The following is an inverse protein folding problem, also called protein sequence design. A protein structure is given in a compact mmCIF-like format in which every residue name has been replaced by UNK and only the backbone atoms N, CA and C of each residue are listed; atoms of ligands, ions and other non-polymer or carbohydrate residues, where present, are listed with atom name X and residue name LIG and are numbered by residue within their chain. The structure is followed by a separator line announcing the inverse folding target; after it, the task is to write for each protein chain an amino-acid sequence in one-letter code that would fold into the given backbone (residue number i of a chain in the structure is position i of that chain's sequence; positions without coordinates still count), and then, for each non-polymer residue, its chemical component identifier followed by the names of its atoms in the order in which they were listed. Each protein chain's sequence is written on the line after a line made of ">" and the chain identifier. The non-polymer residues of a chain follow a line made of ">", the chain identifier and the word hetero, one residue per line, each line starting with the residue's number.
data_IF_382146814500
#
_entry.id   IF_382146814500
#
_cell.length_a   1.000
_cell.length_b   1.000
_cell.length_c   1.000
_cell.angle_alpha   90.00
_cell.angle_beta   90.00
_cell.angle_gamma   90.00
#
_symmetry.space_group_name_H-M   'P 1'
#
loop_
_entity.id
_entity.type
_entity.pdbx_description
1 polymer ?
#
# COMPACT_ATOMS: atom_id res chain seq x y z
N UNK A 1 -25.00 3.54 -10.22
CA UNK A 1 -24.08 3.39 -11.17
C UNK A 1 -23.01 2.45 -11.50
N UNK A 2 -22.45 2.00 -12.18
CA UNK A 2 -21.09 0.81 -11.98
C UNK A 2 -20.35 1.49 -11.17
N UNK A 3 -19.81 0.83 -10.46
CA UNK A 3 -18.21 1.23 -9.48
C UNK A 3 -17.59 1.61 -10.78
N UNK A 4 -16.07 2.22 -11.12
CA UNK A 4 -14.96 2.32 -11.70
C UNK A 4 -14.01 1.49 -11.19
N UNK A 5 -13.34 1.04 -12.09
CA UNK A 5 -11.54 0.20 -11.25
C UNK A 5 -10.78 1.21 -10.53
N UNK A 6 -10.86 2.41 -10.49
CA UNK A 6 -10.48 3.21 -9.37
C UNK A 6 -10.83 3.45 -8.45
N UNK A 7 -12.54 3.41 -8.39
CA UNK A 7 -13.42 2.88 -6.93
C UNK A 7 -12.87 1.37 -6.40
N UNK A 8 -13.02 0.94 -7.20
CA UNK A 8 -13.19 -0.77 -6.43
C UNK A 8 -11.04 -0.55 -5.87
N UNK A 9 -10.20 -0.10 -6.61
CA UNK A 9 -8.95 0.19 -5.78
C UNK A 9 -8.87 0.97 -4.78
N UNK A 10 -9.62 2.28 -4.63
CA UNK A 10 -9.95 3.07 -3.34
C UNK A 10 -10.52 2.30 -1.84
N UNK A 11 -11.72 1.56 -2.51
CA UNK A 11 -12.23 0.60 -1.19
C UNK A 11 -11.17 -0.32 -1.05
N UNK A 12 -10.57 -1.15 -2.07
CA UNK A 12 -9.36 -2.29 -1.81
C UNK A 12 -8.32 -1.52 -1.11
N UNK A 13 -8.15 -0.35 -0.96
CA UNK A 13 -6.84 0.59 -0.21
C UNK A 13 -7.32 1.04 1.13
N UNK A 14 -8.73 1.23 1.41
CA UNK A 14 -9.70 1.69 2.55
C UNK A 14 -9.49 0.27 3.32
N UNK A 15 -9.69 -0.68 3.25
CA UNK A 15 -9.70 -2.25 3.57
C UNK A 15 -8.38 -2.81 4.32
N UNK A 16 -7.09 -2.16 3.53
CA UNK A 16 -5.85 -1.77 4.17
C UNK A 16 -6.09 -2.46 5.79
N UNK A 17 -6.74 -0.62 6.29
CA UNK A 17 -6.92 -0.34 7.22
C UNK A 17 -7.76 -0.64 8.09
N UNK A 18 -8.85 -1.67 7.87
CA UNK A 18 -9.63 -1.95 8.68
C UNK A 18 -9.15 -3.02 10.03
N UNK A 19 -10.00 -2.10 10.78
CA UNK A 19 -9.23 -2.81 12.28
C UNK A 19 -7.69 -2.21 12.78
N UNK A 20 -7.21 -1.35 11.99
CA UNK A 20 -6.26 -0.57 12.64
C UNK A 20 -6.11 -0.09 14.02
N UNK A 21 -7.22 0.33 14.20
CA UNK A 21 -7.15 0.86 15.71
C UNK A 21 -6.44 2.57 15.93
N UNK A 22 -6.27 2.78 16.85
CA UNK A 22 -5.75 4.44 17.01
C UNK A 22 -4.00 4.89 16.63
N UNK A 23 -4.03 4.19 15.10
CA UNK A 23 -2.53 4.37 14.72
C UNK A 23 -1.93 5.46 13.72
N UNK A 24 -0.79 5.89 12.89
CA UNK A 24 -0.40 6.58 11.97
C UNK A 24 -0.61 6.08 10.60
N UNK A 25 -1.58 6.18 10.19
CA UNK A 25 -1.60 5.88 8.64
C UNK A 25 -0.72 7.10 7.85
N UNK A 26 0.29 6.11 6.55
CA UNK A 26 0.68 7.39 6.12
C UNK A 26 0.65 6.84 4.51
N UNK A 27 -0.42 6.96 3.71
CA UNK A 27 -0.49 6.90 2.65
C UNK A 27 0.39 7.44 1.22
N UNK A 28 1.65 6.96 1.02
CA UNK A 28 2.27 7.88 0.02
C UNK A 28 1.94 7.66 -1.37
N UNK A 29 0.42 7.56 -1.98
CA UNK A 29 0.22 7.79 -3.02
C UNK A 29 -0.89 8.12 -2.96
N UNK A 30 -1.81 8.75 -3.92
CA UNK A 30 -2.80 9.41 -3.85
C UNK A 30 -4.07 8.13 -4.07
N UNK A 31 -3.88 7.10 -4.52
CA UNK A 31 -5.00 5.88 -4.44
C UNK A 31 -4.83 5.47 -2.99
N UNK A 32 -3.71 5.14 -2.20
CA UNK A 32 -3.66 4.98 -0.76
C UNK A 32 -4.54 6.15 -0.01
N UNK A 33 -4.39 7.52 -0.31
CA UNK A 33 -4.60 8.57 0.68
C UNK A 33 -6.19 8.47 0.18
N UNK A 34 -6.81 8.00 -0.65
CA UNK A 34 -8.18 8.20 -0.91
C UNK A 34 -8.54 6.74 -0.11
N UNK A 35 -7.90 5.91 -0.18
CA UNK A 35 -8.66 4.44 0.83
C UNK A 35 -8.53 5.01 2.38
N UNK A 36 -7.30 5.56 3.23
CA UNK A 36 -7.60 6.19 3.96
C UNK A 36 -8.29 6.96 4.50
N UNK A 37 -8.78 8.12 4.19
CA UNK A 37 -9.47 8.96 4.16
C UNK A 37 -10.76 8.37 4.40
N UNK A 38 -11.35 7.44 3.53
CA UNK A 38 -12.59 6.42 3.14
C UNK A 38 -12.81 5.81 4.55
N UNK A 39 -11.64 5.19 5.08
CA UNK A 39 -11.11 4.16 6.16
C UNK A 39 -11.75 5.25 7.53
N UNK A 40 -10.99 6.49 7.77
CA UNK A 40 -11.42 7.50 8.63
C UNK A 40 -12.43 7.93 8.72
N UNK A 41 -13.29 8.04 7.65
CA UNK A 41 -14.58 8.75 7.81
C UNK A 41 -15.95 7.33 7.75
N UNK A 42 -15.35 6.42 7.78
CA UNK A 42 -16.74 5.13 7.41
C UNK A 42 -16.20 4.33 8.93
N UNK A 43 -14.97 3.67 8.88
CA UNK A 43 -15.09 1.83 9.79
C UNK A 43 -13.56 2.39 10.20
N UNK A 44 -12.80 2.92 10.09
CA UNK A 44 -11.62 3.25 11.42
C UNK A 44 -11.71 4.79 11.60
N UNK A 45 -12.69 5.15 12.34
CA UNK A 45 -12.74 7.02 12.97
C UNK A 45 -11.28 7.52 13.66
N UNK A 46 -10.60 6.05 14.10
CA UNK A 46 -9.27 6.27 15.15
C UNK A 46 -8.08 6.63 14.41
N UNK A 47 -8.17 6.24 13.14
CA UNK A 47 -6.69 6.51 12.97
C UNK A 47 -6.16 7.99 12.48
N UNK A 48 -4.74 7.93 12.46
CA UNK A 48 -4.29 9.61 12.23
C UNK A 48 -3.92 9.61 11.27
N UNK A 49 -4.20 10.60 10.63
CA UNK A 49 -3.12 11.35 9.40
C UNK A 49 -2.73 13.09 9.69
N UNK A 50 -2.03 12.65 8.24
CA UNK A 50 -1.03 14.34 8.27
C UNK A 50 -1.74 15.04 7.26
N UNK A 51 -0.98 15.80 7.21
CA UNK A 51 -1.49 16.84 6.34
C UNK A 51 -0.84 16.73 4.90
N UNK A 52 0.36 15.98 5.20
CA UNK A 52 1.67 15.44 4.05
C UNK A 52 3.26 16.00 4.41
N UNK A 53 3.05 16.50 5.46
CA UNK A 53 4.27 17.56 5.85
C UNK A 53 4.51 17.47 7.39
N UNK A 54 3.53 18.19 8.10
CA UNK A 54 4.16 18.03 9.76
C UNK A 54 3.10 18.23 10.59
N UNK A 55 1.39 18.31 10.03
CA UNK A 55 0.77 18.69 11.22
C UNK A 55 -0.22 17.21 10.93
N UNK A 56 -0.80 16.89 12.02
CA UNK A 56 -2.34 15.82 12.31
C UNK A 56 -3.44 16.75 11.73
N UNK A 57 -3.76 16.32 11.27
CA UNK A 57 -5.21 16.59 10.65
C UNK A 57 -6.55 16.42 11.71
N UNK A 58 -7.11 17.10 12.24
CA UNK A 58 -8.43 16.82 13.03
C UNK A 58 -9.51 16.06 12.29
N UNK A 59 -9.90 16.60 11.19
CA UNK A 59 -10.87 16.41 10.12
C UNK A 59 -10.45 16.19 8.99
N UNK A 60 -10.65 15.16 8.13
CA UNK A 60 -10.88 14.22 7.15
C UNK A 60 -11.12 15.74 5.74
N UNK A 61 -10.03 16.25 5.03
CA UNK A 61 -10.40 16.90 4.12
C UNK A 61 -10.52 16.45 3.11
N UNK A 62 -11.04 17.09 1.63
CA UNK A 62 -10.65 16.60 0.34
C UNK A 62 -8.99 16.27 0.18
N UNK A 63 -8.61 15.59 -1.22
CA UNK A 63 -7.02 15.39 -1.47
C UNK A 63 -6.76 17.25 -1.86
N UNK A 64 -5.84 17.51 -1.16
CA UNK A 64 -5.11 18.77 -1.59
C UNK A 64 -5.67 19.67 -0.99
N UNK A 65 -6.26 19.30 -0.11
CA UNK A 65 -6.69 20.67 1.08
C UNK A 65 -6.72 20.42 2.25
N UNK A 66 -6.48 21.54 2.86
CA UNK A 66 -5.99 21.51 4.43
C UNK A 66 -7.49 21.88 4.94
N UNK A 67 -6.91 21.36 6.43
CA UNK A 67 -8.45 21.34 7.71
C UNK A 67 -7.78 22.22 8.82
N UNK A 68 -8.33 21.67 9.69
CA UNK A 68 -8.22 21.80 11.42
C UNK A 68 -7.37 21.02 11.77
N UNK A 69 -6.34 21.33 12.62
CA UNK A 69 -5.53 20.77 13.00
C UNK A 69 -5.51 20.36 14.52
N UNK A 70 -5.32 18.70 14.32
CA UNK A 70 -5.29 18.08 16.25
C UNK A 70 -3.70 17.98 16.87
N UNK A 71 -2.98 18.07 16.41
CA UNK A 71 -1.18 17.78 16.48
C UNK A 71 -0.13 17.94 15.75
N UNK A 72 0.77 17.77 16.38
CA UNK A 72 1.99 18.29 15.43
C UNK A 72 3.21 16.94 15.25
N UNK A 73 3.90 16.74 14.19
CA UNK A 73 4.23 15.56 13.45
C UNK A 73 5.38 15.84 12.39
N UNK A 74 6.37 16.46 13.15
CA UNK A 74 7.68 16.94 12.31
C UNK A 74 8.09 15.72 11.83
N UNK A 75 9.53 15.49 10.88
CA UNK A 75 10.15 13.77 10.71
C UNK A 75 10.28 13.43 11.77
N UNK A 76 11.06 14.19 12.79
CA UNK A 76 11.69 13.73 13.87
C UNK A 76 11.01 12.40 14.80
N UNK A 77 9.98 13.41 14.90
CA UNK A 77 8.49 12.57 15.20
C UNK A 77 8.04 11.73 14.87
N UNK A 78 8.10 11.58 13.25
CA UNK A 78 7.42 10.27 12.37
C UNK A 78 8.89 9.33 12.49
N UNK A 79 9.73 9.30 12.74
CA UNK A 79 11.26 8.32 12.87
C UNK A 79 10.56 7.53 14.51
N UNK A 80 10.40 8.58 15.74
CA UNK A 80 10.10 8.08 17.08
C UNK A 80 9.06 7.05 16.92
N UNK A 81 7.76 7.62 16.27
CA UNK A 81 6.72 6.94 16.16
C UNK A 81 6.34 5.59 14.90
N UNK A 82 7.04 5.33 13.95
CA UNK A 82 7.52 4.26 13.22
C UNK A 82 8.49 3.14 13.81
N UNK A 83 9.47 3.88 14.73
CA UNK A 83 10.44 2.81 15.54
C UNK A 83 9.42 2.54 16.49
N UNK A 84 8.45 3.00 17.61
CA UNK A 84 7.65 2.48 18.18
C UNK A 84 6.65 1.72 17.79
N UNK A 85 5.97 1.33 16.55
CA UNK A 85 5.59 0.57 15.78
C UNK A 85 3.87 0.58 15.38
N UNK A 86 3.54 2.02 16.06
CA UNK A 86 1.96 2.53 15.82
C UNK A 86 1.82 3.14 14.38
N UNK A 87 2.26 2.55 13.72
CA UNK A 87 2.10 3.09 12.06
C UNK A 87 1.71 1.66 10.96
N UNK A 88 1.10 2.24 9.71
CA UNK A 88 0.66 1.80 8.84
C UNK A 88 1.11 2.40 7.45
N UNK A 89 2.09 1.88 6.93
CA UNK A 89 2.55 2.85 5.90
C UNK A 89 2.13 2.12 4.32
N UNK A 90 1.44 3.06 3.09
CA UNK A 90 1.31 2.21 2.40
C UNK A 90 2.68 2.96 1.27
N UNK A 91 3.56 2.34 0.57
CA UNK A 91 4.32 2.95 -0.24
C UNK A 91 3.75 2.46 -2.09
N UNK A 92 4.41 3.29 -2.79
CA UNK A 92 4.50 2.73 -4.19
C UNK A 92 5.99 1.89 -4.09
N UNK A 93 5.87 1.15 -5.16
CA UNK A 93 7.09 0.09 -5.78
C UNK A 93 7.58 0.18 -6.89
N UNK A 94 8.96 0.63 -7.27
CA UNK A 94 9.40 0.19 -8.32
C UNK A 94 9.30 -1.03 -8.98
N UNK A 95 10.22 -1.82 -7.89
CA UNK A 95 9.50 -3.30 -8.05
C UNK A 95 9.42 -4.03 -6.70
N UNK A 96 8.26 -5.15 -6.99
CA UNK A 96 7.75 -6.29 -5.73
C UNK A 96 8.25 -7.71 -6.21
N UNK A 97 9.13 -8.49 -5.22
CA UNK A 97 9.03 -9.57 -5.84
C UNK A 97 7.88 -10.73 -4.90
N UNK A 98 8.04 -12.05 -4.92
CA UNK A 98 7.80 -13.19 -4.53
C UNK A 98 7.56 -12.98 -3.22
N UNK A 99 7.82 -12.70 -2.25
CA UNK A 99 8.88 -12.15 -0.95
C UNK A 99 8.07 -11.25 0.05
N UNK A 100 7.98 -9.95 -0.90
CA UNK A 100 7.30 -8.69 -0.50
C UNK A 100 8.67 -7.98 -0.19
N UNK A 101 9.51 -8.35 -0.62
CA UNK A 101 10.89 -7.19 -1.33
C UNK A 101 10.37 -6.11 -2.36
N UNK A 102 10.66 -4.63 -1.61
CA UNK A 102 10.46 -4.01 -2.02
C UNK A 102 11.50 -2.78 -3.09
N UNK A 103 11.49 -2.32 -4.02
CA UNK A 103 12.89 -1.67 -4.83
C UNK A 103 12.08 -0.21 -4.72
N UNK A 104 13.07 0.72 -4.36
CA UNK A 104 12.47 2.23 -5.07
C UNK A 104 13.90 3.16 -5.16
N UNK A 105 15.14 2.38 -4.62
CA UNK A 105 16.51 2.55 -4.77
C UNK A 105 17.14 2.87 -5.86
N UNK A 106 17.32 2.18 -6.52
CA UNK A 106 18.02 2.14 -8.04
C UNK A 106 17.57 0.53 -9.05
N UNK A 107 18.27 0.80 -9.85
CA UNK A 107 17.63 -0.58 -10.80
C UNK A 107 19.34 -0.93 -11.47
N UNK A 108 19.83 -2.35 -11.29
CA UNK A 108 21.20 -2.37 -11.61
C UNK A 108 22.11 -2.03 -10.50
N UNK A 109 23.83 -2.57 -10.59
CA UNK A 109 24.79 -2.55 -9.48
C UNK A 109 24.77 -2.12 -8.55
N UNK A 110 24.96 -1.75 -7.11
CA UNK A 110 24.53 -1.12 -5.80
C UNK A 110 25.70 0.07 -6.36
N UNK A 111 26.36 0.45 -6.56
CA UNK A 111 27.45 1.41 -6.63
C UNK A 111 27.97 1.89 -8.22
N UNK A 112 27.03 1.49 -8.95
CA UNK A 112 27.53 2.07 -10.33
C UNK A 112 25.52 1.48 -11.20
N UNK A 113 24.09 2.32 -10.64
CA UNK A 113 22.94 1.75 -10.89
C UNK A 113 22.90 1.91 -12.50
N UNK A 114 21.92 1.45 -13.17
CA UNK A 114 22.08 1.78 -14.38
C UNK A 114 20.65 2.93 -14.79
N UNK A 115 19.73 2.81 -13.46
CA UNK A 115 18.97 3.66 -13.36
C UNK A 115 18.87 4.33 -11.76
N UNK A 116 19.48 5.62 -11.23
CA UNK A 116 18.89 6.12 -10.10
C UNK A 116 17.24 6.31 -9.96
N UNK A 117 17.26 6.14 -8.74
CA UNK A 117 15.63 6.67 -7.67
C UNK A 117 16.36 7.60 -6.77
N UNK A 118 15.18 7.05 -5.39
CA UNK A 118 15.25 7.47 -4.24
C UNK A 118 16.55 7.23 -3.18
N UNK A 119 16.96 5.85 -3.73
CA UNK A 119 17.65 5.44 -2.48
C UNK A 119 16.84 4.57 -1.92
N UNK A 120 16.64 4.14 -0.70
CA UNK A 120 16.13 3.17 -0.07
C UNK A 120 15.35 4.05 1.01
N UNK A 121 15.59 5.29 1.37
CA UNK A 121 14.97 6.22 1.86
C UNK A 121 13.97 5.28 3.42
N UNK A 122 13.05 5.52 4.02
CA UNK A 122 12.42 5.05 5.09
C UNK A 122 11.92 3.51 5.22
N UNK A 123 12.18 3.27 3.54
CA UNK A 123 11.64 1.49 3.51
C UNK A 123 12.18 0.58 4.35
N UNK A 124 13.08 0.59 4.37
CA UNK A 124 14.25 -0.45 5.51
C UNK A 124 13.30 -0.86 7.35
N UNK A 125 13.38 0.82 7.87
CA UNK A 125 12.78 1.19 8.72
C UNK A 125 11.43 0.61 9.07
N UNK A 126 10.95 1.30 7.75
CA UNK A 126 8.90 0.73 7.91
C UNK A 126 9.07 -0.57 7.89
N UNK A 127 9.17 -1.69 6.84
CA UNK A 127 9.30 -3.03 7.18
C UNK A 127 9.84 -3.74 8.10
N UNK A 128 10.74 -3.63 9.02
CA UNK A 128 11.32 -4.10 10.26
C UNK A 128 9.95 -3.82 11.26
N UNK A 129 9.56 -2.52 11.83
CA UNK A 129 8.69 -2.23 12.63
C UNK A 129 7.49 -2.27 12.76
N UNK A 130 6.75 -2.40 11.78
CA UNK A 130 5.09 -2.07 11.63
C UNK A 130 4.76 -2.69 10.32
N UNK A 131 3.38 -2.48 10.22
CA UNK A 131 2.47 -2.99 8.91
C UNK A 131 3.28 -2.11 7.57
N UNK A 132 3.39 -2.61 6.72
CA UNK A 132 3.60 -1.97 5.27
C UNK A 132 3.18 -2.86 4.25
N UNK A 133 2.18 -1.96 3.40
CA UNK A 133 1.66 -2.09 1.98
C UNK A 133 2.16 -1.41 1.13
N UNK A 134 1.79 -1.95 -0.02
CA UNK A 134 1.96 -1.40 -1.14
C UNK A 134 0.94 -1.27 -2.45
N UNK A 135 0.79 0.13 -3.38
CA UNK A 135 0.10 0.45 -4.02
C UNK A 135 1.01 0.47 -5.55
N UNK A 136 0.78 -0.23 -6.37
CA UNK A 136 0.49 -0.63 -7.89
C UNK A 136 -0.01 -0.18 -9.17
N UNK A 137 -0.04 0.94 -9.53
CA UNK A 137 -1.04 1.81 -10.35
C UNK A 137 -1.16 0.96 -11.70
N UNK A 138 0.20 0.16 -12.24
CA UNK A 138 0.54 -0.59 -13.28
C UNK A 138 0.91 -2.26 -12.97
N UNK A 139 0.18 -2.88 -12.64
CA UNK A 139 1.17 -4.21 -12.46
C UNK A 139 1.27 -4.72 -13.89
N UNK A 140 2.79 -5.09 -14.13
CA UNK A 140 3.41 -5.45 -14.80
C UNK A 140 4.63 -6.85 -14.82
N UNK A 141 5.28 -7.24 -15.39
CA UNK A 141 6.19 -8.04 -15.02
C UNK A 141 7.58 -7.37 -14.91
N UNK A 142 7.90 -6.00 -15.05
CA UNK A 142 8.69 -5.14 -14.48
C UNK A 142 8.57 -4.67 -13.25
N UNK A 143 7.39 -4.77 -12.54
CA UNK A 143 7.09 -4.52 -11.34
C UNK A 143 7.08 -5.59 -10.45
N UNK A 144 6.66 -6.58 -10.63
CA UNK A 144 6.38 -7.80 -9.79
C UNK A 144 7.47 -8.82 -10.68
N UNK A 145 9.09 -8.38 -10.36
CA UNK A 145 9.84 -9.56 -10.56
C UNK A 145 10.03 -10.79 -10.15
N UNK A 146 11.04 -11.96 -10.18
CA UNK A 146 11.49 -12.55 -9.71
C UNK A 146 12.66 -11.94 -8.24
N UNK A 147 13.05 -11.06 -9.32
CA UNK A 147 14.05 -10.73 -7.77
C UNK A 147 14.06 -9.09 -7.98
N UNK A 148 14.35 -8.58 -6.60
CA UNK A 148 14.48 -6.88 -6.76
C UNK A 148 15.71 -6.45 -7.05
N UNK A 149 16.57 -5.20 -7.73
CA UNK A 149 17.50 -4.92 -7.90
C UNK A 149 17.88 -4.53 -6.68
N UNK A 150 17.28 -4.26 -5.72
CA UNK A 150 18.59 -3.72 -4.45
C UNK A 150 16.85 -3.59 -3.24
N UNK A 151 17.26 -4.34 -2.40
CA UNK A 151 16.28 -4.52 -0.90
C UNK A 151 16.13 -3.02 -0.52
N UNK A 152 15.02 -2.63 -0.60
CA UNK A 152 14.97 -1.30 -0.17
C UNK A 152 13.79 -1.91 1.27
N UNK A 153 12.60 -2.38 1.16
CA UNK A 153 11.98 -2.84 2.36
C UNK A 153 12.21 -4.20 2.04
N UNK A 154 12.28 -4.94 2.97
CA UNK A 154 12.40 -6.34 3.45
C UNK A 154 11.13 -7.61 3.13
N UNK A 155 11.42 -8.23 2.26
CA UNK A 155 10.41 -9.59 2.40
C UNK A 155 10.85 -10.35 3.58
N UNK A 156 9.80 -11.59 3.26
CA UNK A 156 9.30 -12.42 4.32
C UNK A 156 10.96 -13.40 4.76
N UNK A 157 11.36 -13.46 3.11
CA UNK A 157 12.86 -14.38 3.04
C UNK A 157 13.63 -13.64 3.58
N UNK A 158 13.80 -12.55 4.20
CA UNK A 158 14.93 -11.74 4.61
C UNK A 158 14.78 -12.50 6.35
N UNK A 159 13.71 -12.74 6.88
CA UNK A 159 13.34 -12.98 8.27
C UNK A 159 14.45 -13.88 8.91
N UNK A 160 15.15 -13.57 9.91
CA UNK A 160 15.95 -14.46 10.49
C UNK A 160 14.59 -15.08 11.71
N UNK A 161 14.37 -15.85 11.72
CA UNK A 161 13.38 -16.77 12.84
C UNK A 161 14.10 -16.90 14.39
N UNK A 162 15.56 -17.24 14.13
CA UNK A 162 16.43 -16.90 15.54
C UNK A 162 16.62 -15.69 16.18
N UNK A 163 16.38 -14.69 15.35
CA UNK A 163 16.69 -13.65 15.61
C UNK A 163 15.86 -12.44 15.87
N UNK A 164 15.14 -12.03 17.51
CA UNK A 164 13.80 -11.42 17.66
C UNK A 164 13.78 -10.10 17.42
N UNK A 165 14.52 -9.85 16.43
CA UNK A 165 14.82 -8.15 15.90
C UNK A 165 13.86 -8.14 15.04
N UNK A 166 13.72 -8.98 14.14
CA UNK A 166 12.53 -9.37 12.92
C UNK A 166 11.04 -9.72 13.19
N UNK A 167 10.62 -9.77 14.76
CA UNK A 167 9.41 -10.26 15.51
C UNK A 167 8.20 -9.18 14.84
N UNK A 168 8.91 -7.58 14.32
CA UNK A 168 7.73 -6.95 13.88
C UNK A 168 7.27 -6.81 12.34
N UNK A 169 8.14 -7.54 11.84
CA UNK A 169 8.29 -7.77 9.92
C UNK A 169 6.48 -8.14 10.16
N UNK A 170 5.82 -6.90 9.20
CA UNK A 170 3.98 -6.85 8.72
C UNK A 170 4.33 -6.49 7.67
N UNK A 171 4.83 -7.22 6.35
CA UNK A 171 4.54 -6.84 5.28
C UNK A 171 3.41 -7.35 4.63
N UNK A 172 2.05 -6.64 4.54
CA UNK A 172 0.84 -6.82 4.72
C UNK A 172 0.01 -7.25 3.68
N UNK A 173 -0.01 -6.20 2.37
CA UNK A 173 -0.25 -6.26 1.31
C UNK A 173 -0.24 -5.59 0.63
N UNK A 174 -0.48 -6.04 -0.75
CA UNK A 174 -0.73 -5.28 -2.17
C UNK A 174 -2.02 -5.31 -2.59
N UNK A 175 -1.99 -3.78 -3.01
CA UNK A 175 -3.31 -3.63 -4.00
C UNK A 175 -2.81 -2.80 -5.61
N UNK A 176 -3.40 -3.65 -6.27
CA UNK A 176 -2.81 -3.16 -8.05
C UNK A 176 -4.24 -2.38 -8.38
N UNK A 177 -3.87 -2.59 -9.99
CA UNK A 177 -4.92 -1.96 -10.73
C UNK A 177 -5.40 -3.15 -11.09
N UNK A 178 -5.17 -4.79 -10.82
CA UNK A 178 -5.77 -6.17 -11.42
C UNK A 178 -6.48 -6.08 -10.00
N UNK A 179 -5.99 -5.94 -8.96
CA UNK A 179 -6.35 -6.84 -7.60
C UNK A 179 -5.66 -6.96 -6.21
N UNK A 180 -6.40 -7.56 -4.96
CA UNK A 180 -5.77 -7.40 -3.80
C UNK A 180 -4.92 -8.96 -3.81
N UNK A 181 -3.57 -8.67 -3.09
CA UNK A 181 -2.42 -9.97 -2.55
C UNK A 181 -2.34 -9.52 -1.46
N UNK A 182 -1.56 -10.59 -0.72
CA UNK A 182 -0.95 -11.05 0.83
C UNK A 182 0.48 -11.74 0.55
N UNK A 183 0.55 -12.24 1.62
CA UNK A 183 2.21 -12.96 1.70
C UNK A 183 1.88 -14.13 2.55
N UNK A 184 0.24 -14.40 2.12
CA UNK A 184 0.25 -15.69 3.43
C UNK A 184 -0.37 -17.53 2.36
N UNK A 185 0.71 -17.35 1.01
CA UNK A 185 1.08 -18.50 0.61
C UNK A 185 2.13 -19.02 0.87
N UNK A 186 2.56 -20.56 0.82
CA UNK A 186 3.90 -21.34 0.78
C UNK A 186 4.87 -20.67 1.37
N UNK A 187 5.46 -20.51 2.27
CA UNK A 187 6.66 -19.72 2.74
C UNK A 187 6.66 -18.32 2.50
N UNK A 188 5.67 -17.78 3.20
CA UNK A 188 5.11 -16.19 2.69
C UNK A 188 5.31 -16.02 1.51
N UNK A 189 5.10 -16.78 0.00
CA UNK A 189 4.75 -16.04 -0.98
C UNK A 189 3.42 -15.53 -1.32
N UNK A 190 3.87 -14.44 -2.25
CA UNK A 190 2.32 -13.60 -3.02
C UNK A 190 1.47 -14.62 -3.05
N UNK A 191 0.37 -14.50 -2.86
CA UNK A 191 -1.19 -15.16 -2.90
C UNK A 191 -2.22 -14.03 -2.98
N UNK A 192 -3.45 -14.45 -4.31
CA UNK A 192 -4.34 -13.78 -4.46
C UNK A 192 -5.44 -13.73 -3.53
N UNK A 193 -5.90 -12.15 -2.79
CA UNK A 193 -6.93 -12.51 -1.98
C UNK A 193 -8.57 -12.25 -2.60
N UNK A 194 -8.36 -11.29 -3.99
CA UNK A 194 -9.17 -11.04 -4.60
C UNK A 194 -8.66 -10.49 -5.86
N UNK A 195 -9.44 -11.12 -7.53
CA UNK A 195 -9.05 -10.14 -8.48
C UNK A 195 -10.57 -8.84 -8.38
N UNK A 196 -10.11 -7.79 -9.04
CA UNK A 196 -10.93 -6.68 -9.43
C UNK A 196 -12.20 -7.12 -10.31
N UNK A 197 -13.33 -6.75 -10.18
CA UNK A 197 -14.13 -7.39 -11.14
C UNK A 197 -13.67 -6.95 -12.68
N UNK A 198 -13.73 -8.06 -13.46
CA UNK A 198 -13.79 -8.07 -15.14
C UNK A 198 -12.37 -8.07 -15.25
N UNK A 199 -11.16 -8.59 -14.14
CA UNK A 199 -10.10 -9.33 -13.98
C UNK A 199 -10.03 -10.63 -14.07
N UNK A 200 -9.73 -11.32 -15.17
CA UNK A 200 -9.50 -13.17 -14.69
C UNK A 200 -7.71 -13.10 -14.32
N UNK A 201 -8.06 -14.47 -14.00
CA UNK A 201 -6.64 -15.16 -13.54
C UNK A 201 -5.42 -14.87 -14.45
N UNK A 202 -5.50 -15.06 -15.78
CA UNK A 202 -4.90 -14.87 -17.33
C UNK A 202 -4.27 -14.00 -17.05
N UNK A 203 -4.64 -12.84 -16.54
CA UNK A 203 -4.25 -11.05 -16.85
C UNK A 203 -3.25 -11.60 -16.00
N UNK A 204 -3.48 -11.74 -14.64
CA UNK A 204 -2.42 -11.20 -13.46
C UNK A 204 -1.67 -12.34 -13.58
N UNK A 205 -1.56 -13.68 -14.56
CA UNK A 205 -0.41 -14.19 -14.49
C UNK A 205 0.44 -13.89 -15.60
N UNK A 206 -0.11 -13.16 -16.87
CA UNK A 206 0.47 -12.62 -18.10
C UNK A 206 1.19 -11.40 -17.56
N UNK A 207 0.98 -10.56 -16.53
CA UNK A 207 1.59 -9.01 -15.92
C UNK A 207 2.46 -9.79 -14.67
N UNK A 208 2.67 -10.62 -13.72
CA UNK A 208 3.44 -11.28 -12.95
C UNK A 208 4.29 -12.25 -13.26
N UNK A 209 5.96 -11.81 -12.75
CA UNK A 209 6.96 -12.80 -13.19
C UNK A 209 7.06 -14.35 -12.87
N UNK A 210 6.11 -14.30 -11.81
CA UNK A 210 6.37 -15.32 -10.89
C UNK A 210 4.89 -15.94 -10.76
N UNK A 211 4.95 -17.33 -10.24
CA UNK A 211 3.37 -17.71 -9.73
C UNK A 211 2.79 -17.32 -8.43
N UNK A 212 2.14 -16.80 -8.62
CA UNK A 212 0.96 -16.11 -7.69
C UNK A 212 0.18 -17.41 -6.81
N UNK A 213 0.24 -17.64 -5.48
CA UNK A 213 -0.70 -18.74 -4.89
C UNK A 213 -1.81 -18.31 -5.01
N UNK A 214 -3.10 -19.72 -5.23
CA UNK A 214 -4.72 -19.10 -5.15
C UNK A 214 -5.23 -18.37 -6.44
N UNK A 215 -4.41 -18.44 -7.30
CA UNK A 215 -4.96 -17.04 -8.42
C UNK A 215 -6.25 -17.62 -9.20
N UNK A 216 -6.78 -18.85 -9.11
CA UNK A 216 -7.74 -19.30 -10.20
C UNK A 216 -9.03 -19.33 -8.89
N UNK A 217 -8.51 -19.32 -7.62
CA UNK A 217 -9.68 -20.00 -7.03
C UNK A 217 -9.94 -18.19 -6.17
N UNK A 218 -9.20 -17.14 -6.35
CA UNK A 218 -9.34 -15.95 -5.43
C UNK A 218 -10.83 -15.29 -6.39
N UNK A 219 -11.47 -14.66 -4.99
CA UNK A 219 -12.66 -14.00 -4.55
C UNK A 219 -12.33 -12.67 -6.20
N UNK A 220 -13.96 -12.31 -5.99
CA UNK A 220 -14.01 -10.91 -6.66
C UNK A 220 -14.07 -10.11 -5.68
N UNK A 221 -13.27 -8.77 -6.03
CA UNK A 221 -13.51 -8.00 -4.84
C UNK A 221 -14.90 -7.26 -5.10
N UNK A 222 -15.20 -6.94 -3.18
CA UNK A 222 -16.46 -6.65 -3.18
C UNK A 222 -16.99 -5.05 -3.98
N UNK A 223 -17.70 -4.94 -4.23
CA UNK A 223 -18.28 -3.81 -4.83
C UNK A 223 -18.38 -2.73 -3.43
N UNK A 224 -18.18 -1.38 -3.52
CA UNK A 224 -18.15 0.07 -3.10
C UNK A 224 -19.56 -0.08 -2.74
N UNK A 225 -19.95 0.55 -1.43
CA UNK A 225 -21.33 0.57 -1.11
C UNK A 225 -21.74 2.05 -1.75
N UNK A 226 -22.80 2.24 -1.69
CA UNK A 226 -23.58 3.59 -2.09
C UNK A 226 -22.98 4.91 -1.52
N UNK A 227 -22.71 4.53 -0.25
CA UNK A 227 -22.31 5.55 0.56
C UNK A 227 -20.65 5.79 0.71
N UNK A 228 -20.06 4.66 0.66
CA UNK A 228 -18.13 4.95 -0.30
C UNK A 228 -18.25 5.67 -1.27
N UNK A 229 -19.47 5.64 -2.73
CA UNK A 229 -19.29 5.65 -3.60
C UNK A 229 -19.71 7.23 -3.73
N UNK A 230 -20.25 7.71 -2.79
CA UNK A 230 -21.04 8.96 -2.29
C UNK A 230 -19.51 9.56 -2.24
N UNK A 231 -18.96 9.23 -0.91
CA UNK A 231 -17.93 9.60 -0.03
C UNK A 231 -16.67 10.16 -0.60
N UNK A 232 -16.10 9.04 -1.90
CA UNK A 232 -15.04 8.93 -2.67
C UNK A 232 -15.19 10.05 -3.91
N UNK A 233 -16.89 10.39 -4.31
CA UNK A 233 -16.83 10.90 -5.63
C UNK A 233 -17.05 12.47 -4.93
N UNK A 234 -18.00 12.35 -4.02
CA UNK A 234 -18.53 14.02 -3.83
C UNK A 234 -17.47 15.06 -2.51
N UNK A 235 -16.42 14.28 -1.60
CA UNK A 235 -15.86 14.78 -0.78
C UNK A 235 -14.80 14.27 -0.59
N UNK A 236 -13.99 13.21 -0.77
CA UNK A 236 -12.29 12.78 -0.61
C UNK A 236 -11.68 13.01 -1.87
N UNK A 237 -12.49 12.86 -3.05
CA UNK A 237 -11.47 12.83 -4.39
C UNK A 237 -12.52 13.32 -5.24
N UNK A 238 -12.94 14.81 -5.34
CA UNK A 238 -14.12 15.52 -5.99
C UNK A 238 -13.53 15.60 -7.77
N UNK A 239 -12.22 15.70 -7.86
CA UNK A 239 -11.28 15.68 -9.42
C UNK A 239 -10.99 14.79 -9.85
N UNK A 240 -11.35 13.31 -9.43
CA UNK A 240 -10.98 12.23 -9.24
C UNK A 240 -9.61 11.77 -10.03
N UNK A 241 -8.67 12.33 -9.23
CA UNK A 241 -7.23 12.25 -9.42
C UNK A 241 -6.87 10.83 -9.25
N UNK A 242 -7.98 9.60 -8.28
CA UNK A 242 -7.60 8.37 -8.87
C UNK A 242 -7.76 7.90 -10.08
N UNK A 243 -8.32 8.15 -10.67
CA UNK A 243 -8.56 8.01 -12.39
C UNK A 243 -6.88 7.97 -13.09
N UNK A 244 -5.81 8.66 -12.35
CA UNK A 244 -4.48 8.95 -13.32
C UNK A 244 -3.82 8.22 -12.39
N UNK A 245 -3.96 7.10 -11.53
CA UNK A 245 -3.00 6.64 -11.04
C UNK A 245 -3.33 5.53 -11.41
N UNK A 246 -4.37 4.60 -11.88
CA UNK A 246 -4.40 3.62 -12.53
C UNK A 246 -4.22 3.61 -14.22
N UNK A 247 -3.16 2.61 -14.71
CA UNK A 247 -3.26 2.10 -16.57
C UNK A 247 -3.54 0.77 -16.68
#
# INVERSE_FOLDING_TARGET
>A
MTATRAEICAIACAELFRDAGEIMISPMTNMAAVGARLARLTFSPDILLTDGEAQLLADTPALGKTGPVEGWMPFGRVFETLSWGRRHVVMGANQVDRYGNQNISAFGPLQQPTRQMFGVRGSPGNTINHATSYWVGNHSKRVFTETVDIVSGIGYDKVDPDNPAFRFVNVFRVVSNLGVFDFGGPEHTMRAQSLHPGVAPDDVREATSFDVHGLDEAAETRQPTDDELRLIREVIDPKALRDREIR
#
